data_IF_556498480008
#
_entry.id   IF_556498480008
#
_cell.length_a   1.000
_cell.length_b   1.000
_cell.length_c   1.000
_cell.angle_alpha   90.00
_cell.angle_beta   90.00
_cell.angle_gamma   90.00
#
_symmetry.space_group_name_H-M   'P 1'
#
loop_
_entity.id
_entity.type
_entity.pdbx_description
1 polymer ?
#
# COMPACT_ATOMS: atom_id res chain seq x y z
N UNK A 1 5.48 -13.67 -3.29
CA UNK A 1 4.38 -13.94 -2.40
C UNK A 1 3.88 -15.07 -2.62
N UNK A 2 3.31 -15.14 -3.46
CA UNK A 2 2.93 -17.10 -4.23
C UNK A 2 1.21 -16.63 -4.25
N UNK A 3 0.69 -15.13 -3.79
CA UNK A 3 -0.75 -15.09 -3.52
C UNK A 3 -1.66 -15.23 -5.18
N UNK A 4 -0.79 -14.57 -6.00
CA UNK A 4 -1.65 -14.85 -7.38
C UNK A 4 -1.54 -15.65 -7.98
N UNK A 5 -2.18 -16.72 -8.26
CA UNK A 5 -2.22 -18.26 -9.52
C UNK A 5 -1.35 -17.75 -10.42
N UNK A 6 -0.52 -18.90 -10.85
CA UNK A 6 0.25 -18.85 -11.97
C UNK A 6 -0.48 -18.74 -13.24
N UNK A 7 -1.44 -19.05 -13.30
CA UNK A 7 -1.99 -18.94 -14.90
C UNK A 7 -2.94 -17.47 -15.07
N UNK A 8 -3.26 -16.72 -13.75
CA UNK A 8 -3.81 -15.34 -13.70
C UNK A 8 -2.63 -14.44 -14.35
N UNK A 9 -1.32 -14.78 -13.97
CA UNK A 9 -0.26 -13.79 -13.94
C UNK A 9 -0.14 -14.32 -15.43
N UNK A 10 -0.01 -15.46 -15.84
CA UNK A 10 0.37 -15.76 -17.32
C UNK A 10 -0.82 -15.38 -18.39
N UNK A 11 -1.91 -15.02 -18.13
CA UNK A 11 -3.07 -14.27 -18.72
C UNK A 11 -2.76 -12.50 -18.45
N UNK A 12 -2.38 -12.37 -18.06
CA UNK A 12 -1.94 -10.59 -17.85
C UNK A 12 -0.32 -10.52 -18.66
N UNK A 13 0.41 -11.27 -18.69
CA UNK A 13 1.17 -11.24 -19.17
C UNK A 13 1.43 -11.34 -20.85
N UNK A 14 0.39 -12.17 -21.25
CA UNK A 14 -0.31 -12.25 -22.80
C UNK A 14 -0.55 -10.78 -23.04
N UNK A 15 -1.72 -10.53 -21.99
CA UNK A 15 -2.46 -9.03 -22.72
C UNK A 15 -1.78 -7.79 -22.80
N UNK A 16 -0.45 -8.03 -21.57
CA UNK A 16 0.22 -6.92 -21.75
C UNK A 16 1.10 -7.19 -22.93
N UNK A 17 1.85 -7.87 -23.36
CA UNK A 17 2.72 -7.98 -24.45
C UNK A 17 1.96 -7.46 -25.61
N UNK A 18 0.68 -8.26 -25.84
CA UNK A 18 -0.47 -7.61 -26.96
C UNK A 18 -0.71 -6.27 -27.28
N UNK A 19 -0.50 -5.37 -25.87
CA UNK A 19 -0.90 -3.82 -25.50
C UNK A 19 1.03 -3.44 -26.11
N UNK A 20 1.85 -4.04 -26.06
CA UNK A 20 3.34 -3.29 -26.30
C UNK A 20 3.58 -2.87 -24.93
N UNK A 21 2.76 -3.21 -23.48
CA UNK A 21 3.35 -3.26 -22.13
C UNK A 21 3.59 -4.14 -21.16
N UNK A 22 3.91 -5.13 -21.97
CA UNK A 22 4.95 -6.36 -21.31
C UNK A 22 5.51 -5.92 -19.64
N UNK A 23 5.95 -4.80 -19.44
CA UNK A 23 6.52 -4.77 -18.04
C UNK A 23 5.93 -4.20 -17.24
N UNK A 24 4.47 -4.41 -17.68
CA UNK A 24 3.25 -3.93 -16.41
C UNK A 24 2.24 -5.06 -16.15
N UNK A 25 2.52 -6.68 -16.18
CA UNK A 25 2.11 -7.57 -15.99
C UNK A 25 2.06 -7.75 -14.82
N UNK A 26 2.57 -6.79 -13.94
CA UNK A 26 2.61 -7.27 -12.38
C UNK A 26 1.50 -5.99 -11.79
N UNK A 27 1.79 -5.12 -12.42
CA UNK A 27 0.56 -3.61 -12.06
C UNK A 27 -0.29 -3.87 -12.16
N UNK A 28 -0.79 -5.02 -13.21
CA UNK A 28 -2.14 -5.47 -13.68
C UNK A 28 -2.82 -6.47 -12.38
N UNK A 29 -2.06 -7.01 -11.82
CA UNK A 29 -2.47 -7.80 -10.41
C UNK A 29 -3.25 -6.71 -9.98
N UNK A 30 -3.20 -5.27 -9.18
CA UNK A 30 -4.02 -4.28 -8.48
C UNK A 30 -4.50 -3.72 -9.29
N UNK A 31 -4.37 -3.33 -10.98
CA UNK A 31 -5.21 -2.43 -11.51
C UNK A 31 -6.36 -3.05 -12.36
N UNK A 32 -7.33 -3.01 -11.60
CA UNK A 32 -8.52 -3.77 -11.83
C UNK A 32 -9.62 -3.32 -12.63
N UNK A 33 -9.31 -2.28 -12.72
CA UNK A 33 -10.29 -1.09 -14.18
C UNK A 33 -9.29 -1.45 -15.87
N UNK A 34 -10.35 -1.42 -16.59
CA UNK A 34 -9.66 -1.19 -18.05
C UNK A 34 -8.59 -0.04 -18.12
N UNK A 35 -9.67 1.20 -18.04
CA UNK A 35 -8.65 2.13 -17.73
C UNK A 35 -7.29 2.45 -17.17
N UNK A 36 -7.40 1.96 -15.98
CA UNK A 36 -5.65 1.74 -15.58
C UNK A 36 -4.94 1.07 -16.56
N UNK A 37 -5.55 0.07 -17.31
CA UNK A 37 -4.31 -1.14 -17.81
C UNK A 37 -4.06 -0.15 -18.83
N UNK A 38 -4.79 0.59 -19.50
CA UNK A 38 -4.98 1.22 -20.88
C UNK A 38 -3.73 2.24 -20.69
N UNK A 39 -4.04 3.02 -19.36
CA UNK A 39 -3.45 4.38 -19.34
C UNK A 39 -1.61 3.55 -18.64
N UNK A 40 -1.66 2.62 -17.67
CA UNK A 40 -0.79 2.63 -17.36
C UNK A 40 -0.50 3.23 -15.64
N UNK A 41 -2.04 3.51 -15.25
CA UNK A 41 -1.84 4.49 -14.32
C UNK A 41 -2.85 4.30 -13.48
N UNK A 42 -2.59 3.65 -12.13
CA UNK A 42 -3.62 3.76 -11.24
C UNK A 42 -4.82 4.77 -11.11
N UNK A 43 -5.82 4.26 -10.74
CA UNK A 43 -7.03 5.64 -11.11
C UNK A 43 -8.22 5.06 -9.26
N UNK A 44 -8.05 4.21 -9.08
CA UNK A 44 -8.93 3.96 -7.40
C UNK A 44 -7.82 3.06 -6.94
N UNK A 45 -8.32 2.89 -5.81
CA UNK A 45 -7.85 2.13 -4.74
C UNK A 45 -8.17 0.33 -5.05
N UNK A 46 -6.73 -0.02 -4.62
CA UNK A 46 -7.16 -1.41 -4.48
C UNK A 46 -6.31 -1.85 -3.64
N UNK A 47 -7.26 -3.26 -2.95
CA UNK A 47 -6.91 -3.68 -1.69
C UNK A 47 -6.71 -5.24 -1.87
N UNK A 48 -5.67 -5.67 -1.78
CA UNK A 48 -5.23 -7.38 -1.45
C UNK A 48 -4.39 -7.32 -0.45
N UNK A 49 -4.58 -9.09 0.07
CA UNK A 49 -4.33 -9.67 1.49
C UNK A 49 -2.52 -10.08 0.87
N UNK A 50 -1.51 -9.88 2.04
CA UNK A 50 -0.86 -11.01 1.70
C UNK A 50 -0.18 -11.31 3.63
N UNK A 51 0.02 -12.58 3.34
CA UNK A 51 1.15 -13.11 4.88
C UNK A 51 2.21 -12.81 4.85
N UNK A 52 2.98 -12.41 5.71
CA UNK A 52 4.13 -12.60 6.09
C UNK A 52 4.32 -13.85 7.46
N UNK A 53 5.21 -14.46 7.72
CA UNK A 53 5.64 -15.18 9.04
C UNK A 53 5.35 -14.99 10.70
N UNK A 54 4.93 -12.80 10.42
CA UNK A 54 4.60 -12.28 11.67
C UNK A 54 3.23 -11.68 11.08
N UNK A 55 2.75 -11.12 10.47
CA UNK A 55 1.87 -10.42 10.44
C UNK A 55 0.37 -10.45 9.07
N UNK A 56 -0.18 -10.85 9.13
CA UNK A 56 -1.39 -10.42 7.96
C UNK A 56 -1.18 -9.17 7.13
N UNK A 57 -0.79 -8.81 6.29
CA UNK A 57 -0.40 -7.50 5.87
C UNK A 57 -2.35 -7.20 4.72
N UNK A 58 -2.74 -6.16 4.67
CA UNK A 58 -3.52 -5.64 3.68
C UNK A 58 -2.94 -4.49 3.31
N UNK A 59 -2.30 -4.58 1.68
CA UNK A 59 -2.01 -3.65 0.43
C UNK A 59 -2.85 -2.69 0.52
N UNK A 60 -3.05 -1.31 0.64
CA UNK A 60 -3.60 -0.31 -0.30
C UNK A 60 -3.07 0.34 -1.27
N UNK A 61 -3.28 -0.17 -2.31
CA UNK A 61 -2.34 0.36 -3.52
C UNK A 61 -3.33 1.88 -4.01
N UNK A 62 -2.15 2.89 -3.60
CA UNK A 62 -3.35 4.18 -3.99
C UNK A 62 -2.03 4.83 -5.41
N UNK A 63 -3.12 5.53 -5.98
CA UNK A 63 -2.66 6.41 -7.27
C UNK A 63 -1.54 7.41 -6.87
N UNK A 64 -0.38 7.61 -7.51
CA UNK A 64 0.80 8.29 -7.50
C UNK A 64 0.16 9.54 -7.98
N UNK A 65 -0.65 9.63 -9.35
CA UNK A 65 -0.93 10.45 -10.26
C UNK A 65 -1.89 11.80 -9.55
N UNK A 66 -1.02 13.08 -9.70
CA UNK A 66 -2.04 14.43 -8.94
C UNK A 66 -3.57 14.62 -9.18
N UNK A 67 -3.67 14.27 -10.48
CA UNK A 67 -5.21 13.81 -10.92
C UNK A 67 -6.12 13.02 -9.78
N UNK A 68 -5.39 12.16 -9.53
CA UNK A 68 -6.49 10.86 -8.56
C UNK A 68 -5.68 11.15 -6.74
N UNK A 69 -5.42 12.22 -6.62
CA UNK A 69 -4.57 12.41 -4.96
C UNK A 69 -6.10 12.80 -3.92
N UNK A 70 -7.25 12.75 -4.68
CA UNK A 70 -8.36 12.42 -3.10
C UNK A 70 -8.26 10.71 -3.27
N UNK A 71 -8.05 10.06 -4.61
CA UNK A 71 -8.50 8.90 -3.85
C UNK A 71 -6.62 8.48 -3.35
N UNK A 72 -6.32 8.85 -3.32
CA UNK A 72 -4.36 8.83 -2.41
C UNK A 72 -5.02 8.90 -1.21
N UNK A 73 -5.35 10.33 -0.51
CA UNK A 73 -5.87 10.41 0.71
C UNK A 73 -6.62 9.09 1.33
N UNK A 74 -7.41 8.60 0.80
CA UNK A 74 -8.50 8.21 1.32
C UNK A 74 -8.01 6.60 1.88
N UNK A 75 -7.28 6.45 0.62
CA UNK A 75 -6.31 4.76 0.82
C UNK A 75 -5.38 5.16 1.72
N UNK A 76 -4.37 6.04 1.98
CA UNK A 76 -3.17 6.50 2.77
C UNK A 76 -4.27 6.62 4.61
N UNK A 77 -5.17 7.36 4.45
CA UNK A 77 -6.41 7.60 5.67
C UNK A 77 -6.19 6.07 6.35
N UNK A 78 -6.47 5.05 5.53
CA UNK A 78 -6.41 3.25 6.35
C UNK A 78 -5.09 3.06 6.82
N UNK A 79 -3.98 3.56 6.43
CA UNK A 79 -2.86 2.04 6.08
C UNK A 79 -2.55 2.84 7.44
N UNK A 80 -1.68 1.84 8.59
CA UNK A 80 -0.63 2.06 9.26
C UNK A 80 1.17 2.24 9.15
N UNK A 81 1.15 2.11 7.92
CA UNK A 81 2.34 1.97 7.48
C UNK A 81 2.59 2.20 6.14
N UNK A 82 3.79 2.90 5.52
CA UNK A 82 3.90 3.13 3.82
C UNK A 82 5.02 2.60 3.32
N UNK A 83 4.79 2.43 2.34
CA UNK A 83 6.22 2.11 1.58
C UNK A 83 5.86 3.22 0.02
N UNK A 84 6.76 4.11 0.77
CA UNK A 84 7.50 5.19 -0.68
C UNK A 84 8.51 4.28 -1.41
N UNK A 85 7.69 4.50 -2.91
CA UNK A 85 8.53 4.01 -3.67
C UNK A 85 9.14 5.16 -4.75
N UNK A 86 10.35 4.94 -5.06
CA UNK A 86 10.86 5.78 -5.87
C UNK A 86 11.90 5.18 -7.02
N UNK A 87 12.21 6.02 -8.05
CA UNK A 87 12.69 5.49 -9.12
C UNK A 87 14.55 5.58 -9.09
N UNK A 88 15.15 4.58 -8.72
CA UNK A 88 16.93 4.98 -8.97
C UNK A 88 16.99 5.18 -9.95
N UNK A 89 16.49 5.50 -11.24
CA UNK A 89 16.85 6.65 -12.72
C UNK A 89 16.74 7.97 -12.41
N UNK A 90 15.41 8.09 -11.70
CA UNK A 90 14.82 9.41 -11.58
C UNK A 90 15.38 10.16 -10.08
N UNK A 91 15.30 9.27 -9.20
CA UNK A 91 14.89 9.87 -7.70
C UNK A 91 13.60 10.38 -7.25
N UNK A 92 13.58 11.16 -6.22
CA UNK A 92 12.07 11.43 -6.02
C UNK A 92 12.25 12.33 -7.11
N UNK A 93 10.61 12.88 -6.96
CA UNK A 93 9.99 13.76 -8.03
C UNK A 93 9.26 14.47 -7.57
N UNK A 94 8.12 15.38 -7.52
CA UNK A 94 7.54 16.37 -6.80
C UNK A 94 6.20 15.49 -6.26
N UNK A 95 5.72 14.85 -7.11
CA UNK A 95 4.54 14.19 -6.68
C UNK A 95 4.88 13.07 -5.07
N UNK A 96 6.87 12.68 -5.52
CA UNK A 96 6.79 12.32 -4.23
C UNK A 96 6.99 13.06 -2.68
N UNK A 97 7.03 14.58 -2.89
CA UNK A 97 7.67 15.07 -1.82
C UNK A 97 5.71 15.43 -1.29
N UNK A 98 4.54 15.45 -1.94
CA UNK A 98 3.07 15.81 -1.64
C UNK A 98 2.81 14.22 -1.05
N UNK A 99 3.47 13.00 -1.37
CA UNK A 99 2.60 11.56 -0.94
C UNK A 99 3.64 11.73 0.32
N UNK A 100 4.61 12.15 0.48
CA UNK A 100 5.37 12.14 2.03
C UNK A 100 4.67 12.88 2.44
N UNK A 101 4.35 14.11 2.20
CA UNK A 101 3.79 14.84 3.22
C UNK A 101 2.05 14.38 3.99
N UNK A 102 1.69 13.79 2.79
CA UNK A 102 0.02 13.71 3.12
C UNK A 102 -0.07 12.26 3.98
N UNK A 103 1.18 11.58 3.67
CA UNK A 103 1.24 10.29 4.43
C UNK A 103 1.76 10.89 6.03
N UNK A 104 2.12 11.41 6.05
CA UNK A 104 2.66 12.18 7.48
C UNK A 104 1.25 13.15 8.11
N UNK A 105 0.71 13.55 7.40
CA UNK A 105 -0.33 14.64 7.88
C UNK A 105 -1.48 13.53 8.16
N UNK A 106 -1.83 12.44 7.76
CA UNK A 106 -2.58 11.25 7.97
C UNK A 106 -2.08 10.38 9.00
N UNK A 107 -1.34 10.67 9.74
CA UNK A 107 -0.83 9.99 11.18
C UNK A 107 0.21 8.89 10.43
N UNK A 108 0.33 8.43 9.71
CA UNK A 108 1.28 7.56 8.98
C UNK A 108 2.61 8.38 9.49
N UNK A 109 3.07 7.07 10.74
CA UNK A 109 4.82 6.99 11.17
C UNK A 109 5.70 6.64 11.00
N UNK A 110 5.48 5.58 10.18
CA UNK A 110 5.89 3.82 9.84
C UNK A 110 6.63 4.04 8.52
N UNK A 111 7.44 4.04 8.01
CA UNK A 111 7.88 4.30 6.51
C UNK A 111 8.95 3.60 5.91
N UNK A 112 9.03 2.65 4.96
CA UNK A 112 9.95 1.90 3.96
C UNK A 112 9.93 3.24 3.09
N UNK A 113 11.37 3.18 2.72
CA UNK A 113 11.85 3.76 1.16
C UNK A 113 12.42 2.99 0.72
N UNK A 114 11.44 2.44 -0.57
CA UNK A 114 12.08 1.38 -1.79
C UNK A 114 12.59 2.14 -2.68
N UNK A 115 14.06 2.23 -3.60
CA UNK A 115 14.23 2.74 -4.49
C UNK A 115 14.28 1.50 -5.48
N UNK A 116 13.60 1.69 -6.59
CA UNK A 116 13.19 1.24 -7.56
C UNK A 116 13.39 0.80 -8.53
N UNK A 117 13.51 -0.09 -9.73
CA UNK A 117 13.79 0.15 -10.96
C UNK A 117 15.51 -0.02 -10.99
N UNK A 118 16.68 -0.71 -9.87
CA UNK A 118 17.70 -0.53 -9.75
C UNK A 118 18.38 -1.54 -11.09
N UNK A 119 17.64 -2.30 -11.85
CA UNK A 119 18.08 -3.09 -12.76
C UNK A 119 18.51 -1.83 -14.31
N UNK A 120 17.80 -0.85 -14.09
CA UNK A 120 17.93 -0.20 -15.32
C UNK A 120 18.91 0.81 -14.69
N UNK A 121 19.25 1.22 -13.97
CA UNK A 121 20.46 1.85 -13.51
C UNK A 121 21.92 0.85 -13.26
N UNK A 122 21.57 -0.54 -13.69
CA UNK A 122 23.15 -1.39 -13.91
C UNK A 122 23.21 -1.86 -12.19
N UNK A 123 22.46 -1.60 -11.43
CA UNK A 123 22.46 -1.76 -9.78
C UNK A 123 24.04 -1.06 -9.22
N UNK A 124 24.01 0.33 -9.88
CA UNK A 124 24.87 1.24 -9.49
C UNK A 124 24.44 2.20 -7.94
N UNK A 125 25.76 1.69 -6.94
CA UNK A 125 25.73 2.49 -5.57
C UNK A 125 25.42 3.44 -5.70
N UNK A 126 26.34 4.27 -6.41
CA UNK A 126 26.38 5.66 -6.50
C UNK A 126 24.92 6.16 -7.15
N UNK A 127 23.90 5.52 -8.03
CA UNK A 127 22.62 5.97 -7.80
C UNK A 127 21.20 5.23 -6.76
N UNK A 128 22.15 4.79 -6.29
CA UNK A 128 21.11 4.37 -5.19
C UNK A 128 21.68 5.45 -3.72
N UNK A 129 22.84 5.89 -3.88
CA UNK A 129 23.38 6.80 -2.99
C UNK A 129 22.64 7.70 -3.08
N UNK A 130 22.20 8.57 -4.04
CA UNK A 130 22.06 9.84 -4.36
C UNK A 130 19.93 10.10 -4.36
N UNK A 131 20.21 8.93 -4.69
CA UNK A 131 18.46 8.85 -4.39
C UNK A 131 18.06 8.78 -3.18
N UNK A 132 18.78 7.88 -1.82
CA UNK A 132 18.96 7.83 -1.21
C UNK A 132 19.20 9.18 -0.13
N UNK A 133 20.16 9.64 -0.73
CA UNK A 133 20.67 11.30 -0.05
C UNK A 133 19.33 11.92 -0.12
N UNK A 134 18.77 12.08 -1.59
CA UNK A 134 17.68 13.27 -1.50
C UNK A 134 16.04 13.01 -1.03
N UNK A 135 16.01 11.71 -0.82
CA UNK A 135 14.90 11.24 -0.07
C UNK A 135 14.99 10.87 1.50
N UNK A 136 16.26 10.73 2.30
CA UNK A 136 17.03 11.45 3.52
C UNK A 136 16.19 13.27 3.73
N UNK A 137 16.58 13.94 2.66
CA UNK A 137 16.62 15.43 3.13
C UNK A 137 15.10 15.24 3.15
N UNK A 138 14.20 14.68 2.38
CA UNK A 138 12.58 15.25 2.02
C UNK A 138 12.06 14.19 2.98
N UNK A 139 12.32 13.31 3.94
CA UNK A 139 11.41 12.65 4.83
C UNK A 139 11.75 13.23 6.07
N UNK A 140 13.05 13.71 6.36
CA UNK A 140 13.55 14.47 7.13
C UNK A 140 12.48 16.10 7.34
N UNK A 141 12.56 16.85 6.22
CA UNK A 141 11.97 17.87 6.52
C UNK A 141 10.26 18.02 6.60
N UNK A 142 9.78 16.63 6.57
CA UNK A 142 8.24 15.98 7.09
C UNK A 142 8.08 15.53 8.53
N UNK A 143 9.76 15.56 9.11
CA UNK A 143 9.42 14.50 10.32
C UNK A 143 9.41 13.40 10.56
N UNK A 144 9.68 12.65 9.64
CA UNK A 144 10.07 11.28 9.77
C UNK A 144 11.70 11.23 10.08
N UNK A 145 12.09 10.19 10.40
CA UNK A 145 13.45 9.87 11.27
C UNK A 145 14.72 9.20 9.61
N UNK A 146 15.27 9.54 9.21
CA UNK A 146 16.26 8.73 8.00
C UNK A 146 16.98 7.63 8.84
N UNK A 147 17.38 8.12 9.80
CA UNK A 147 17.86 6.84 11.04
C UNK A 147 17.27 5.56 11.45
N UNK A 148 15.75 5.81 11.16
CA UNK A 148 14.91 4.92 11.62
C UNK A 148 13.95 4.06 10.06
N UNK A 149 13.85 4.51 9.43
CA UNK A 149 13.68 4.39 7.68
C UNK A 149 14.89 3.31 7.18
N UNK A 150 14.35 2.12 6.98
CA UNK A 150 14.63 1.63 6.17
C UNK A 150 14.63 2.10 4.23
N UNK A 151 16.11 2.13 3.73
CA UNK A 151 15.88 2.09 2.44
C UNK A 151 16.52 1.00 1.86
N UNK A 152 15.66 0.87 1.02
CA UNK A 152 15.75 -0.43 -0.04
C UNK A 152 16.40 -0.75 -1.28
N UNK A 153 17.20 -0.71 -1.63
CA UNK A 153 17.43 -1.05 -3.64
C UNK A 153 16.88 -2.13 -4.17
N UNK A 154 15.91 -1.90 -4.80
CA UNK A 154 14.77 -3.06 -5.16
C UNK A 154 14.74 -3.13 -7.13
N UNK A 155 14.63 -3.94 -7.66
CA UNK A 155 14.17 -4.13 -8.75
C UNK A 155 12.82 -4.84 -8.63
N UNK A 156 11.51 -4.43 -8.80
CA UNK A 156 10.52 -4.97 -8.43
C UNK A 156 10.14 -5.84 -9.69
N UNK A 157 10.63 -5.83 -10.42
CA UNK A 157 10.35 -6.78 -11.90
C UNK A 157 11.18 -7.73 -12.46
N UNK A 158 12.64 -7.78 -11.44
CA UNK A 158 13.50 -8.80 -11.49
C UNK A 158 12.97 -9.66 -10.05
N UNK A 159 12.35 -9.03 -9.10
CA UNK A 159 12.79 -9.43 -7.81
C UNK A 159 13.03 -9.38 -6.82
N UNK A 160 14.74 -8.56 -7.45
CA UNK A 160 15.62 -8.33 -6.20
C UNK A 160 15.67 -7.65 -4.90
N UNK A 161 16.16 -8.34 -3.73
CA UNK A 161 15.47 -7.42 -2.41
C UNK A 161 14.32 -7.34 -1.81
N UNK A 162 13.45 -7.97 -2.98
CA UNK A 162 12.05 -8.34 -1.84
C UNK A 162 11.87 -9.39 -1.81
N UNK A 163 12.29 -10.65 -1.31
CA UNK A 163 12.03 -11.35 -0.69
C UNK A 163 13.31 -12.13 -0.49
N UNK A 164 14.09 -12.46 -1.01
CA UNK A 164 15.79 -12.91 -1.13
C UNK A 164 16.80 -11.74 -1.29
N UNK A 165 17.51 -11.55 -0.66
CA UNK A 165 19.23 -10.67 -0.38
C UNK A 165 19.40 -11.33 -2.11
N UNK A 166 19.88 -9.58 -3.30
CA UNK A 166 20.23 -9.86 -4.36
C UNK A 166 21.72 -10.54 -4.57
N UNK A 167 22.23 -10.93 -5.86
CA UNK A 167 23.45 -10.92 -5.84
C UNK A 167 23.91 -9.82 -6.54
N UNK A 168 23.08 -9.03 -7.50
CA UNK A 168 23.08 -8.02 -7.78
C UNK A 168 24.03 -6.78 -6.99
N UNK A 169 23.34 -6.74 -5.87
CA UNK A 169 23.83 -5.91 -5.16
C UNK A 169 24.24 -5.97 -3.71
N UNK A 170 25.82 -6.31 -4.15
CA UNK A 170 26.62 -6.79 -3.34
C UNK A 170 26.96 -5.67 -2.29
N UNK A 171 26.63 -4.88 -2.52
CA UNK A 171 27.15 -3.34 -1.84
C UNK A 171 26.15 -3.11 -0.50
N UNK A 172 24.91 -3.64 -0.50
CA UNK A 172 23.66 -3.53 -0.14
C UNK A 172 23.79 -4.61 1.14
N UNK A 173 23.94 -4.27 2.47
CA UNK A 173 24.16 -4.99 3.29
C UNK A 173 22.52 -5.33 4.37
N UNK A 174 21.81 -4.43 3.93
CA UNK A 174 20.64 -4.34 4.48
C UNK A 174 19.95 -5.02 4.37
N UNK A 175 18.41 -5.23 4.95
CA UNK A 175 17.24 -6.34 4.92
C UNK A 175 16.51 -5.91 3.47
N UNK A 176 16.00 -7.34 3.46
CA UNK A 176 14.92 -7.32 2.15
C UNK A 176 13.57 -6.73 2.50
N UNK A 177 13.10 -5.99 1.92
CA UNK A 177 11.52 -6.03 1.26
C UNK A 177 10.52 -6.50 2.10
N UNK A 178 10.27 -7.78 2.29
CA UNK A 178 9.35 -8.68 3.29
C UNK A 178 9.88 -8.78 4.50
N UNK A 179 11.13 -8.53 4.65
CA UNK A 179 12.24 -8.65 6.55
C UNK A 179 11.84 -7.21 6.98
N UNK A 180 12.07 -6.51 6.27
CA UNK A 180 11.69 -4.66 6.40
C UNK A 180 9.98 -4.71 6.82
N UNK A 181 9.21 -5.18 6.22
CA UNK A 181 8.08 -5.45 6.77
C UNK A 181 7.42 -5.85 7.95
N UNK A 182 8.36 -7.27 8.38
CA UNK A 182 8.09 -7.83 9.66
C UNK A 182 8.49 -7.09 10.78
N UNK A 183 9.13 -5.94 10.69
CA UNK A 183 9.64 -4.91 11.57
C UNK A 183 8.96 -3.44 11.69
N UNK A 184 7.68 -3.49 11.27
CA UNK A 184 6.82 -2.51 11.06
C UNK A 184 6.13 -3.03 13.40
N UNK A 185 5.85 -2.01 13.76
CA UNK A 185 4.93 -2.08 14.77
C UNK A 185 3.71 -1.59 14.27
N UNK A 186 2.66 -3.10 15.07
CA UNK A 186 1.06 -3.01 15.11
C UNK A 186 1.24 -1.85 15.86
N UNK A 187 0.12 -0.89 15.25
CA UNK A 187 -0.23 0.56 16.32
C UNK A 187 -1.30 -0.28 17.00
N UNK A 188 -1.33 0.52 18.57
CA UNK A 188 -2.38 0.15 19.38
C UNK A 188 -3.62 0.28 19.10
N UNK A 189 -3.89 -0.98 19.53
CA UNK A 189 -5.72 -0.61 19.28
C UNK A 189 -6.57 -0.66 20.73
N UNK A 190 -7.30 0.39 20.86
CA UNK A 190 -7.87 0.70 21.83
C UNK A 190 -9.10 0.01 22.08
N UNK A 191 -9.00 -0.97 21.96
CA UNK A 191 -10.19 -2.28 22.10
C UNK A 191 -11.44 -1.88 23.94
N UNK A 192 -10.91 -0.99 24.67
CA UNK A 192 -11.11 -0.90 25.87
C UNK A 192 -12.04 0.62 25.76
N UNK A 193 -11.93 1.34 24.60
CA UNK A 193 -12.77 2.29 24.39
C UNK A 193 -14.27 2.28 23.68
N UNK A 194 -15.20 2.85 23.46
CA UNK A 194 -16.22 3.18 22.68
C UNK A 194 -15.70 2.53 21.42
N UNK A 195 -16.79 1.79 20.60
CA UNK A 195 -16.31 1.63 19.06
C UNK A 195 -16.59 3.09 18.48
N UNK A 196 -15.20 3.25 17.57
CA UNK A 196 -15.95 4.36 16.27
C UNK A 196 -15.16 3.86 15.30
N UNK A 197 -15.71 4.28 13.95
CA UNK A 197 -15.59 3.54 12.75
C UNK A 197 -16.41 4.58 11.61
N UNK A 198 -15.32 5.36 11.31
CA UNK A 198 -15.68 6.30 10.44
C UNK A 198 -16.14 5.75 9.45
N UNK A 199 -17.02 6.34 8.83
CA UNK A 199 -17.63 5.42 7.58
C UNK A 199 -16.99 6.13 6.60
N UNK A 200 -16.14 5.54 5.41
CA UNK A 200 -16.12 6.08 4.02
C UNK A 200 -16.51 6.20 2.90
N UNK A 201 -17.34 4.48 2.95
CA UNK A 201 -18.33 4.51 1.28
C UNK A 201 -20.14 4.01 2.32
N UNK A 202 -20.79 3.64 1.81
CA UNK A 202 -21.84 2.71 1.91
C UNK A 202 -22.71 2.60 0.39
N UNK A 203 -22.75 1.04 0.73
CA UNK A 203 -23.17 0.41 -0.67
C UNK A 203 -24.51 -0.27 -0.22
N UNK A 204 -25.36 -0.57 -0.90
CA UNK A 204 -26.84 -0.92 -1.28
C UNK A 204 -26.42 -2.26 -1.50
N UNK A 205 -26.47 -3.16 -1.17
CA UNK A 205 -26.40 -4.77 -1.93
C UNK A 205 -27.64 -5.56 -1.88
N UNK A 206 -28.13 -6.05 -2.71
CA UNK A 206 -29.43 -6.94 -3.07
C UNK A 206 -29.47 -8.05 -2.12
N UNK A 207 -30.51 -8.14 -1.33
CA UNK A 207 -30.55 -9.19 -0.57
C UNK A 207 -29.92 -9.18 0.91
N UNK A 208 -28.96 -7.95 0.84
CA UNK A 208 -28.12 -7.90 2.33
C UNK A 208 -28.56 -6.85 2.87
N UNK A 209 -28.58 -5.73 1.96
CA UNK A 209 -29.15 -4.54 2.64
C UNK A 209 -28.04 -3.21 2.45
N UNK A 210 -28.28 -2.15 3.57
CA UNK A 210 -27.28 -1.26 3.75
C UNK A 210 -25.72 -1.63 4.08
N UNK A 211 -24.98 -1.44 3.34
CA UNK A 211 -22.90 -1.58 3.93
C UNK A 211 -22.75 -0.69 4.07
N UNK A 212 -22.78 -0.60 5.22
CA UNK A 212 -21.19 0.92 5.41
C UNK A 212 -20.09 0.16 5.55
N UNK A 213 -19.47 0.58 5.31
CA UNK A 213 -17.60 0.37 4.59
C UNK A 213 -16.86 1.29 5.43
N UNK A 214 -15.86 0.86 6.35
CA UNK A 214 -14.90 1.69 6.90
C UNK A 214 -14.07 0.46 8.14
N UNK A 215 -13.03 1.51 8.35
CA UNK A 215 -12.10 1.14 9.18
C UNK A 215 -12.84 1.40 10.89
N UNK A 216 -12.75 0.25 11.75
CA UNK A 216 -12.91 0.37 13.31
C UNK A 216 -11.49 1.12 13.70
N UNK A 217 -11.63 2.16 14.40
CA UNK A 217 -10.68 2.84 14.85
C UNK A 217 -10.65 2.58 16.18
N UNK A 218 -11.50 2.39 17.21
CA UNK A 218 -11.46 1.83 18.66
C UNK A 218 -12.66 1.02 18.93
N UNK A 219 -12.67 0.74 19.71
CA UNK A 219 -13.73 -0.44 20.73
C UNK A 219 -13.48 -2.02 19.84
N UNK A 220 -14.56 -2.25 20.17
CA UNK A 220 -14.91 -3.45 19.26
C UNK A 220 -16.34 -3.88 18.49
N UNK A 221 -16.31 -4.00 17.18
CA UNK A 221 -17.38 -4.68 16.31
C UNK A 221 -17.85 -5.74 16.13
N UNK A 222 -19.44 -6.34 17.09
CA UNK A 222 -19.57 -7.59 17.58
C UNK A 222 -20.66 -8.00 16.45
N UNK A 223 -20.66 -8.55 15.60
CA UNK A 223 -22.53 -9.39 14.94
C UNK A 223 -23.49 -9.17 16.35
N UNK A 224 -24.64 -8.73 16.12
CA UNK A 224 -25.55 -8.80 16.96
C UNK A 224 -25.70 -7.43 17.67
N UNK A 225 -24.33 -6.26 17.68
CA UNK A 225 -24.26 -5.30 17.91
C UNK A 225 -25.50 -4.32 17.85
N UNK A 226 -25.97 -3.82 18.72
CA UNK A 226 -26.97 -2.51 18.63
C UNK A 226 -25.43 -0.99 18.35
N UNK A 227 -25.66 -0.36 16.97
CA UNK A 227 -25.13 0.58 16.38
C UNK A 227 -25.39 1.84 16.23
N UNK A 228 -25.29 3.13 16.81
CA UNK A 228 -25.31 4.58 16.17
C UNK A 228 -24.90 5.29 15.34
N UNK A 229 -25.25 5.67 14.31
CA UNK A 229 -24.60 6.34 13.26
C UNK A 229 -24.97 7.85 13.44
N UNK A 230 -23.91 8.80 13.48
CA UNK A 230 -23.83 9.97 13.73
C UNK A 230 -23.09 10.48 12.39
N UNK A 231 -23.73 11.93 12.46
CA UNK A 231 -24.57 12.79 13.06
C UNK A 231 -25.82 12.90 13.01
N UNK A 232 -26.31 11.74 12.23
CA UNK A 232 -28.22 11.48 11.98
C UNK A 232 -28.79 11.07 13.06
N UNK A 233 -27.94 10.29 13.71
CA UNK A 233 -28.46 9.38 15.29
C UNK A 233 -29.60 9.16 14.52
N UNK A 234 -29.49 8.21 13.62
CA UNK A 234 -29.98 6.73 13.42
C UNK A 234 -29.47 5.19 14.22
N UNK A 235 -30.29 4.39 14.61
CA UNK A 235 -29.45 3.10 14.87
C UNK A 235 -30.03 2.16 14.04
N UNK A 236 -28.61 1.30 14.12
CA UNK A 236 -29.36 -0.08 13.69
C UNK A 236 -28.64 -1.39 14.39
N UNK A 237 -29.04 -2.60 13.73
CA UNK A 237 -28.00 -3.73 14.32
C UNK A 237 -27.03 -4.43 13.30
N UNK A 238 -26.03 -4.72 13.61
CA UNK A 238 -24.68 -5.71 13.15
C UNK A 238 -25.55 -6.60 12.68
N UNK A 239 -25.93 -6.89 11.30
CA UNK A 239 -25.93 -8.38 11.04
C UNK A 239 -24.95 -9.44 10.39
N UNK A 240 -24.05 -8.97 9.84
CA UNK A 240 -22.87 -9.47 9.75
C UNK A 240 -21.58 -8.52 9.38
N UNK A 241 -20.26 -8.92 9.31
CA UNK A 241 -19.32 -8.30 9.39
C UNK A 241 -18.35 -9.24 8.36
N UNK A 242 -18.24 -8.54 7.26
CA UNK A 242 -16.94 -8.91 6.19
C UNK A 242 -16.08 -7.99 6.75
N UNK A 243 -14.44 -8.39 5.77
CA UNK A 243 -13.36 -8.40 5.51
C UNK A 243 -12.77 -9.59 4.24
N UNK A 244 -12.12 -8.61 3.40
CA UNK A 244 -11.68 -9.67 2.12
C UNK A 244 -12.58 -11.01 2.04
N UNK A 245 -13.64 -10.55 1.50
CA UNK A 245 -14.91 -11.80 1.51
C UNK A 245 -14.87 -12.58 2.27
N UNK A 246 -14.09 -12.59 3.55
CA UNK A 246 -14.59 -13.67 4.50
C UNK A 246 -15.57 -13.03 5.37
N UNK A 247 -16.73 -13.94 6.21
CA UNK A 247 -16.98 -13.41 7.30
C UNK A 247 -17.32 -13.72 8.38
N UNK A 248 -17.08 -12.42 9.28
CA UNK A 248 -16.73 -12.81 11.13
C UNK A 248 -17.80 -12.90 11.70
#
# INVERSE_FOLDING_TARGET
TGVVAQHVLDSYKKEAESKGKGSFEFAWVMDSLKEERERGITIDIAHKKFETPKYNFTVVDCPGHRDFVKNMITGASQADAAIIVVSGTEGPMEQTKEHVFLSKTLGINQIIVAINKMDAVQYSEEKYNEAKEKMSKLIMSVGFKPSETPFIPISAFVGDNIKEASANTPWYKGTTLLAALDNFKQPDMPTDKSLRLPIQDVYTISGVGTVPVGRVETGILKKGQKVSFMPANVTGEVKSIEMHHEEF
#
